data_IF_785631478313
#
_entry.id   IF_785631478313
#
_cell.length_a   1.000
_cell.length_b   1.000
_cell.length_c   1.000
_cell.angle_alpha   90.00
_cell.angle_beta   90.00
_cell.angle_gamma   90.00
#
_symmetry.space_group_name_H-M   'P 1'
#
loop_
_entity.id
_entity.type
_entity.pdbx_description
1 polymer ?
#
# COMPACT_ATOMS: atom_id res chain seq x y z
N UNK A 1 -19.11 -4.37 -16.52
CA UNK A 1 -19.88 -5.28 -16.47
C UNK A 1 -21.41 -5.13 -16.99
N UNK A 2 -21.52 -5.91 -18.40
CA UNK A 2 -22.56 -6.23 -19.02
C UNK A 2 -23.03 -8.06 -18.70
N UNK A 3 -24.23 -8.21 -18.90
CA UNK A 3 -24.75 -9.40 -18.86
C UNK A 3 -24.31 -10.33 -20.04
N UNK A 4 -23.64 -9.72 -21.26
CA UNK A 4 -23.08 -10.27 -22.63
C UNK A 4 -21.61 -10.73 -22.41
N UNK A 5 -21.24 -9.78 -21.67
CA UNK A 5 -19.65 -9.62 -21.37
C UNK A 5 -19.29 -10.81 -20.34
N UNK A 6 -20.27 -10.41 -19.42
CA UNK A 6 -20.10 -11.83 -18.38
C UNK A 6 -19.83 -13.35 -18.74
N UNK A 7 -21.16 -13.50 -19.54
CA UNK A 7 -21.94 -14.54 -19.60
C UNK A 7 -20.69 -15.39 -20.94
N UNK A 8 -20.07 -14.37 -21.34
CA UNK A 8 -19.29 -14.82 -22.52
C UNK A 8 -17.26 -15.31 -22.02
N UNK A 9 -17.37 -14.52 -20.78
CA UNK A 9 -16.26 -14.85 -19.85
C UNK A 9 -16.96 -15.81 -19.08
N UNK A 10 -17.86 -16.69 -18.31
CA UNK A 10 -17.83 -17.53 -17.89
C UNK A 10 -18.00 -18.44 -18.54
N UNK A 11 -18.80 -18.51 -19.83
CA UNK A 11 -18.47 -20.03 -20.77
C UNK A 11 -17.15 -20.44 -21.18
N UNK A 12 -16.38 -19.34 -21.36
CA UNK A 12 -14.33 -19.48 -21.77
C UNK A 12 -14.42 -20.36 -20.68
N UNK A 13 -14.65 -20.27 -19.53
CA UNK A 13 -13.54 -20.28 -17.95
C UNK A 13 -14.52 -21.48 -17.14
N UNK A 14 -15.79 -20.82 -17.18
CA UNK A 14 -16.74 -21.90 -16.18
C UNK A 14 -16.22 -23.18 -16.03
N UNK A 15 -16.22 -24.25 -16.82
CA UNK A 15 -16.09 -25.94 -16.68
C UNK A 15 -14.62 -25.57 -15.56
N UNK A 16 -13.70 -24.87 -15.52
CA UNK A 16 -12.25 -24.84 -14.54
C UNK A 16 -12.52 -24.37 -13.13
N UNK A 17 -14.04 -23.39 -12.61
CA UNK A 17 -13.46 -22.61 -11.92
C UNK A 17 -14.02 -23.15 -10.82
N UNK A 18 -12.83 -23.18 -9.52
CA UNK A 18 -13.70 -24.19 -8.31
C UNK A 18 -14.30 -23.20 -7.66
N UNK A 19 -13.57 -22.23 -7.30
CA UNK A 19 -14.54 -21.10 -6.83
C UNK A 19 -14.31 -19.29 -7.47
N UNK A 20 -14.48 -18.34 -7.25
CA UNK A 20 -14.24 -16.82 -7.24
C UNK A 20 -14.12 -16.14 -6.08
N UNK A 21 -12.90 -15.32 -6.36
CA UNK A 21 -12.42 -14.58 -5.15
C UNK A 21 -12.17 -13.62 -5.59
N UNK A 22 -12.44 -11.90 -4.50
CA UNK A 22 -12.38 -10.56 -5.38
C UNK A 22 -11.62 -9.94 -4.04
N UNK A 23 -10.99 -8.99 -3.87
CA UNK A 23 -10.18 -7.82 -2.82
C UNK A 23 -11.04 -7.08 -2.76
N UNK A 24 -10.87 -6.43 -1.25
CA UNK A 24 -11.77 -5.40 -1.18
C UNK A 24 -13.19 -4.71 -1.68
N UNK A 25 -13.35 -3.97 -2.42
CA UNK A 25 -14.45 -3.16 -2.72
C UNK A 25 -15.13 -3.67 -4.22
N UNK A 26 -13.67 -4.72 -5.19
CA UNK A 26 -14.47 -5.04 -6.11
C UNK A 26 -15.45 -6.35 -6.92
N UNK A 27 -16.49 -5.40 -6.75
CA UNK A 27 -17.85 -5.98 -6.75
C UNK A 27 -18.48 -5.65 -7.92
N UNK A 28 -18.66 -6.49 -8.66
CA UNK A 28 -19.39 -6.12 -10.16
C UNK A 28 -20.87 -6.95 -9.88
N UNK A 29 -22.05 -6.56 -9.93
CA UNK A 29 -23.22 -7.00 -9.60
C UNK A 29 -23.29 -8.19 -10.43
N UNK A 30 -23.56 -7.45 -11.72
CA UNK A 30 -23.72 -9.05 -12.80
C UNK A 30 -22.70 -9.76 -13.02
N UNK A 31 -21.75 -9.74 -12.45
CA UNK A 31 -20.68 -11.00 -12.54
C UNK A 31 -21.06 -11.64 -11.12
N UNK A 32 -21.90 -10.91 -10.08
CA UNK A 32 -22.21 -11.55 -8.75
C UNK A 32 -23.26 -12.46 -9.15
N UNK A 33 -24.49 -11.83 -10.34
CA UNK A 33 -25.42 -12.37 -10.23
C UNK A 33 -25.24 -13.92 -11.14
N UNK A 34 -24.25 -14.11 -12.15
CA UNK A 34 -24.39 -15.04 -12.91
C UNK A 34 -23.32 -16.16 -12.55
N UNK A 35 -22.14 -15.63 -11.25
CA UNK A 35 -21.46 -16.55 -10.64
C UNK A 35 -23.04 -17.06 -9.53
N UNK A 36 -23.54 -16.86 -8.83
CA UNK A 36 -24.63 -17.16 -8.18
C UNK A 36 -25.74 -18.00 -8.91
N UNK A 37 -26.34 -18.00 -10.11
CA UNK A 37 -26.95 -18.70 -11.16
C UNK A 37 -26.21 -20.16 -11.38
N UNK A 38 -25.35 -19.82 -11.44
CA UNK A 38 -24.17 -20.99 -11.93
C UNK A 38 -23.34 -21.86 -11.07
N UNK A 39 -23.67 -21.13 -9.80
CA UNK A 39 -23.41 -22.39 -8.63
C UNK A 39 -22.12 -21.89 -8.41
N UNK A 40 -21.95 -21.42 -8.50
CA UNK A 40 -19.60 -20.92 -8.59
C UNK A 40 -19.35 -20.22 -7.12
N UNK A 41 -19.03 -20.74 -6.15
CA UNK A 41 -18.44 -20.35 -4.76
C UNK A 41 -17.64 -18.52 -4.90
N UNK A 42 -17.96 -18.04 -4.24
CA UNK A 42 -17.85 -16.63 -3.84
C UNK A 42 -17.02 -15.87 -2.83
N UNK A 43 -16.08 -15.71 -2.69
CA UNK A 43 -15.33 -15.17 -1.81
C UNK A 43 -14.75 -13.74 -1.81
N UNK A 44 -15.29 -12.98 -0.67
CA UNK A 44 -14.12 -11.48 -1.44
C UNK A 44 -13.15 -11.20 0.51
N UNK A 45 -12.20 -10.60 -0.01
CA UNK A 45 -11.21 -10.43 1.21
C UNK A 45 -10.92 -9.28 1.24
N UNK A 46 -10.00 -8.73 2.54
CA UNK A 46 -9.62 -7.59 3.13
C UNK A 46 -10.76 -6.47 2.95
N UNK A 47 -11.75 -6.70 2.92
CA UNK A 47 -12.79 -6.06 3.19
C UNK A 47 -12.78 -4.90 4.67
N UNK A 48 -13.62 -3.55 4.70
CA UNK A 48 -13.76 -2.86 5.61
C UNK A 48 -14.97 -2.11 5.64
N UNK A 49 -15.97 -2.20 6.66
CA UNK A 49 -17.26 -1.33 6.17
C UNK A 49 -16.91 -0.59 7.49
N UNK A 50 -18.08 0.58 6.97
CA UNK A 50 -17.91 1.67 8.48
C UNK A 50 -19.87 2.08 7.98
N UNK A 51 -20.21 2.56 9.14
CA UNK A 51 -21.98 2.88 8.98
C UNK A 51 -22.50 3.54 7.28
N UNK A 52 -20.93 4.76 6.91
CA UNK A 52 -21.33 5.23 5.89
C UNK A 52 -20.89 4.50 4.95
N UNK A 53 -20.41 3.87 4.80
CA UNK A 53 -20.42 2.42 3.58
C UNK A 53 -21.66 2.08 2.37
N UNK A 54 -21.35 2.66 1.12
CA UNK A 54 -22.11 2.53 0.69
C UNK A 54 -23.54 1.52 0.19
N UNK A 55 -23.23 0.24 0.32
CA UNK A 55 -24.12 -0.99 0.70
C UNK A 55 -24.99 -0.77 1.88
N UNK A 56 -24.23 -0.07 3.23
CA UNK A 56 -24.96 -0.26 3.89
C UNK A 56 -26.03 0.83 4.38
N UNK A 57 -25.94 1.64 3.15
CA UNK A 57 -27.11 3.05 3.27
C UNK A 57 -28.31 2.49 3.09
N UNK A 58 -29.13 3.54 3.43
CA UNK A 58 -30.81 2.63 3.03
C UNK A 58 -31.24 3.54 1.86
N UNK A 59 -30.54 3.59 1.25
CA UNK A 59 -31.05 4.20 -0.59
C UNK A 59 -31.10 3.15 -1.37
N UNK A 60 -31.70 3.51 -2.48
CA UNK A 60 -32.09 2.84 -3.66
C UNK A 60 -30.28 1.79 -4.22
N UNK A 61 -29.64 2.99 -4.52
CA UNK A 61 -28.12 2.35 -4.91
C UNK A 61 -27.37 1.47 -4.00
N UNK A 62 -27.84 1.93 -2.74
CA UNK A 62 -27.28 1.39 -1.44
C UNK A 62 -27.57 -0.57 -1.41
N UNK A 63 -29.33 -0.51 -1.61
CA UNK A 63 -30.04 -1.78 -1.55
C UNK A 63 -29.80 -2.74 -2.66
N UNK A 64 -29.23 -1.91 -3.92
CA UNK A 64 -28.35 -2.16 -5.18
C UNK A 64 -27.36 -3.17 -5.37
N UNK A 65 -26.20 -2.38 -4.56
CA UNK A 65 -25.00 -2.61 -4.30
C UNK A 65 -25.18 -4.35 -3.26
N UNK A 66 -25.94 -3.89 -1.60
CA UNK A 66 -26.13 -4.49 -0.77
C UNK A 66 -26.84 -5.89 -1.38
N UNK A 67 -27.57 -6.08 -2.13
CA UNK A 67 -28.51 -7.13 -3.15
C UNK A 67 -26.79 -7.51 -3.95
N UNK A 68 -25.43 -7.47 -4.30
CA UNK A 68 -24.52 -7.62 -5.16
C UNK A 68 -23.46 -8.23 -4.48
N UNK A 69 -23.55 -7.64 -2.90
CA UNK A 69 -22.65 -8.06 -1.73
C UNK A 69 -23.27 -9.51 -1.02
N UNK A 70 -24.89 -9.27 -0.69
CA UNK A 70 -25.46 -10.66 -0.33
C UNK A 70 -25.34 -12.17 -1.36
N UNK A 71 -24.50 -11.88 -2.31
CA UNK A 71 -24.00 -13.47 -3.26
C UNK A 71 -23.22 -14.01 -3.49
N UNK A 72 -22.28 -13.15 -2.51
CA UNK A 72 -20.85 -13.71 -1.59
C UNK A 72 -21.50 -15.02 -0.63
N UNK A 73 -20.55 -15.89 -0.75
CA UNK A 73 -20.99 -17.09 0.47
C UNK A 73 -20.32 -16.63 1.54
N UNK A 74 -18.85 -16.00 1.59
CA UNK A 74 -18.56 -15.34 2.56
C UNK A 74 -17.55 -14.23 2.41
N UNK A 75 -17.76 -13.19 3.14
CA UNK A 75 -17.01 -11.80 3.23
C UNK A 75 -16.16 -12.16 4.62
N UNK A 76 -14.79 -12.22 3.81
CA UNK A 76 -13.73 -12.01 5.13
C UNK A 76 -13.27 -10.11 5.47
N UNK A 77 -13.81 -9.61 6.83
CA UNK A 77 -13.49 -8.34 6.97
C UNK A 77 -12.10 -8.39 7.75
N UNK A 78 -11.53 -7.15 7.65
CA UNK A 78 -10.57 -6.87 8.11
C UNK A 78 -10.60 -7.08 10.10
N UNK A 79 -11.41 -6.41 10.49
CA UNK A 79 -12.22 -6.27 11.87
C UNK A 79 -13.37 -6.89 12.09
N UNK A 80 -14.06 -6.60 13.28
CA UNK A 80 -14.91 -7.06 14.03
C UNK A 80 -16.07 -5.58 13.89
N UNK A 81 -15.87 -4.93 13.62
CA UNK A 81 -17.02 -3.89 13.77
C UNK A 81 -17.68 -3.90 12.20
N UNK A 82 -16.49 -4.11 11.55
CA UNK A 82 -17.09 -4.42 9.73
C UNK A 82 -17.71 -5.78 9.77
N UNK A 83 -17.47 -6.54 10.45
CA UNK A 83 -18.06 -8.15 10.62
C UNK A 83 -19.79 -8.21 11.04
N UNK A 84 -19.34 -6.69 12.25
CA UNK A 84 -21.15 -6.62 13.06
C UNK A 84 -21.80 -5.85 12.16
N UNK A 85 -21.22 -4.84 11.51
CA UNK A 85 -22.45 -4.23 10.15
C UNK A 85 -22.82 -5.36 9.46
N UNK A 86 -22.13 -6.10 8.66
CA UNK A 86 -22.44 -7.03 7.50
C UNK A 86 -23.69 -8.12 8.27
N UNK A 87 -23.87 -8.63 9.54
CA UNK A 87 -23.83 -9.19 10.21
C UNK A 87 -25.87 -9.07 10.49
N UNK A 88 -25.32 -7.35 10.81
CA UNK A 88 -26.72 -6.84 11.19
C UNK A 88 -27.45 -6.54 9.79
N UNK A 89 -26.76 -6.85 8.75
CA UNK A 89 -27.45 -6.94 7.11
C UNK A 89 -28.36 -7.97 6.57
N UNK A 90 -27.86 -9.14 7.31
CA UNK A 90 -28.01 -10.65 7.06
C UNK A 90 -26.64 -11.39 6.49
N UNK A 91 -25.48 -10.74 6.15
CA UNK A 91 -24.74 -11.13 5.48
C UNK A 91 -23.74 -12.17 6.40
N UNK A 92 -23.22 -13.05 5.34
CA UNK A 92 -22.34 -13.82 5.73
C UNK A 92 -20.77 -13.40 6.04
N UNK A 93 -19.93 -13.08 6.77
CA UNK A 93 -18.53 -12.82 7.44
C UNK A 93 -17.92 -13.25 8.73
N UNK A 94 -16.85 -13.82 8.38
CA UNK A 94 -16.13 -13.77 9.43
C UNK A 94 -14.79 -12.51 9.19
N UNK A 95 -13.91 -12.70 10.79
CA UNK A 95 -13.01 -11.46 10.89
C UNK A 95 -11.52 -12.72 10.83
N UNK A 96 -11.42 -11.91 9.11
CA UNK A 96 -9.50 -12.52 8.97
C UNK A 96 -8.77 -11.81 9.29
N UNK A 97 -8.84 -10.31 8.80
CA UNK A 97 -7.75 -9.46 9.44
C UNK A 97 -7.15 -8.84 7.37
N UNK A 98 -5.98 -8.47 7.24
CA UNK A 98 -5.44 -8.17 5.55
C UNK A 98 -4.48 -9.15 5.25
N UNK A 99 -4.76 -10.19 4.08
CA UNK A 99 -3.87 -10.64 3.93
C UNK A 99 -2.89 -10.04 3.63
N UNK A 100 -2.76 -9.34 2.99
CA UNK A 100 -1.34 -8.02 2.45
C UNK A 100 -0.55 -8.07 3.44
N UNK A 101 -1.13 -7.70 4.60
CA UNK A 101 0.15 -8.25 5.84
C UNK A 101 1.04 -9.27 5.32
N UNK A 102 0.14 -10.75 5.30
CA UNK A 102 1.13 -12.01 5.68
C UNK A 102 2.33 -11.84 4.22
N UNK A 103 1.37 -10.77 2.76
CA UNK A 103 2.28 -10.94 1.69
C UNK A 103 3.55 -9.79 1.86
N UNK A 104 3.51 -8.92 2.50
CA UNK A 104 4.66 -7.95 2.93
C UNK A 104 5.40 -8.42 3.58
N UNK A 105 5.07 -9.35 4.56
CA UNK A 105 6.21 -10.14 5.60
C UNK A 105 6.62 -10.66 5.07
N UNK A 106 6.26 -11.95 3.88
CA UNK A 106 7.31 -12.87 3.17
C UNK A 106 8.00 -12.28 2.29
N UNK A 107 7.69 -10.69 1.72
CA UNK A 107 8.58 -10.07 0.88
C UNK A 107 9.65 -9.32 1.68
N UNK A 108 9.41 -8.67 3.36
CA UNK A 108 10.75 -8.67 3.72
C UNK A 108 11.56 -9.07 4.42
N UNK A 109 10.93 -10.98 4.44
CA UNK A 109 11.89 -11.90 4.97
C UNK A 109 12.39 -12.48 3.73
N UNK A 110 12.13 -12.09 2.18
CA UNK A 110 12.70 -13.32 0.71
C UNK A 110 12.97 -11.94 0.23
N UNK A 111 12.80 -10.83 0.21
CA UNK A 111 13.48 -9.95 -1.03
C UNK A 111 14.89 -9.23 -0.27
N UNK A 112 15.91 -9.24 -1.19
CA UNK A 112 17.04 -8.31 -0.66
C UNK A 112 17.25 -6.98 -2.14
N UNK A 113 17.75 -6.27 -1.49
CA UNK A 113 18.17 -4.88 -2.34
C UNK A 113 19.44 -5.42 -3.21
N UNK A 114 19.42 -4.64 -4.36
CA UNK A 114 20.95 -5.05 -5.40
C UNK A 114 22.07 -4.52 -4.42
N UNK A 115 22.84 -5.15 -4.33
CA UNK A 115 24.48 -5.23 -3.67
C UNK A 115 24.48 -3.86 -4.03
N UNK A 116 24.67 -3.56 -5.24
CA UNK A 116 25.24 -2.49 -5.88
C UNK A 116 24.79 -1.17 -5.30
N UNK A 117 23.10 -1.15 -4.57
CA UNK A 117 23.00 -0.45 -4.36
C UNK A 117 22.99 -0.15 -2.46
N UNK A 118 23.23 -1.54 -2.20
CA UNK A 118 23.50 -1.90 -0.64
C UNK A 118 24.96 -1.09 -0.69
N UNK A 119 25.88 -1.06 -1.05
CA UNK A 119 27.06 -0.93 -1.36
C UNK A 119 27.13 0.51 -1.72
N UNK A 120 26.43 1.13 -2.46
CA UNK A 120 26.61 2.95 -2.58
C UNK A 120 25.56 3.21 -1.11
N UNK A 121 24.77 2.69 -0.60
CA UNK A 121 24.09 3.20 0.59
C UNK A 121 25.28 3.21 1.70
N UNK A 122 26.18 2.25 1.98
CA UNK A 122 26.73 2.43 2.83
C UNK A 122 26.38 2.82 4.44
N UNK A 123 27.06 3.19 5.52
CA UNK A 123 26.41 3.49 6.78
C UNK A 123 25.91 4.40 6.86
N UNK A 124 25.54 5.40 5.27
CA UNK A 124 24.80 6.51 5.11
C UNK A 124 23.03 6.57 5.90
N UNK A 125 22.49 7.65 6.55
CA UNK A 125 21.14 7.29 6.58
C UNK A 125 20.35 7.80 5.03
N UNK A 126 19.78 6.90 4.67
CA UNK A 126 18.81 6.76 3.50
C UNK A 126 17.19 6.92 3.49
N UNK A 127 17.05 7.99 3.01
CA UNK A 127 15.85 8.54 2.85
C UNK A 127 15.15 7.89 1.21
N UNK A 128 14.23 7.27 1.32
CA UNK A 128 13.59 6.19 -0.01
C UNK A 128 11.82 6.94 -0.13
N UNK A 129 12.21 7.53 -1.37
CA UNK A 129 10.88 8.10 -1.75
C UNK A 129 10.23 7.11 -2.67
N UNK A 130 9.29 6.36 -2.28
CA UNK A 130 8.41 5.43 -2.82
C UNK A 130 6.99 5.39 -3.35
N UNK A 131 6.99 5.57 -5.05
CA UNK A 131 6.18 5.97 -5.44
C UNK A 131 5.37 7.04 -5.28
N UNK A 132 6.67 8.42 -5.47
CA UNK A 132 6.84 9.95 -5.59
C UNK A 132 6.26 10.70 -6.45
N UNK A 133 5.69 11.54 -6.35
CA UNK A 133 5.19 12.58 -7.16
C UNK A 133 5.55 13.55 -6.80
N UNK A 134 5.23 14.90 -8.31
CA UNK A 134 5.93 15.72 -8.21
C UNK A 134 6.13 17.22 -6.92
N UNK A 135 4.85 16.44 -5.80
CA UNK A 135 4.79 17.60 -4.75
C UNK A 135 5.72 16.79 -2.99
N UNK A 136 6.05 15.59 -3.56
CA UNK A 136 7.01 14.91 -2.57
C UNK A 136 8.25 15.25 -3.32
N UNK A 137 8.63 14.89 -4.33
CA UNK A 137 9.71 15.29 -4.86
C UNK A 137 10.05 16.76 -4.64
N UNK A 138 9.74 17.54 -4.93
CA UNK A 138 9.80 19.08 -4.89
C UNK A 138 10.14 19.44 -3.41
N UNK A 139 9.47 18.97 -2.38
CA UNK A 139 9.71 19.00 -1.22
C UNK A 139 11.31 18.24 -0.88
N UNK A 140 11.67 17.51 -1.30
CA UNK A 140 13.21 16.75 -1.20
C UNK A 140 13.56 17.56 -1.57
N UNK A 141 13.89 18.10 -3.09
CA UNK A 141 14.66 19.07 -3.36
C UNK A 141 15.26 20.40 -2.67
N UNK A 142 14.44 20.67 -1.93
CA UNK A 142 14.75 21.76 -0.96
C UNK A 142 15.76 21.14 0.57
N UNK A 143 15.84 20.28 0.21
CA UNK A 143 16.87 18.96 1.56
C UNK A 143 18.45 18.96 1.16
N UNK A 144 19.68 19.29 1.99
CA UNK A 144 20.39 18.92 1.48
C UNK A 144 20.40 17.40 1.75
N UNK A 145 21.65 16.63 0.68
CA UNK A 145 21.77 16.07 0.86
C UNK A 145 23.52 15.31 0.97
N UNK A 146 24.01 14.55 1.16
CA UNK A 146 25.59 14.46 1.32
C UNK A 146 25.80 12.96 1.60
N UNK A 147 27.46 12.55 1.58
CA UNK A 147 27.69 11.69 1.80
C UNK A 147 27.28 10.78 2.94
N UNK A 148 26.85 11.43 4.32
CA UNK A 148 26.06 10.68 5.48
C UNK A 148 24.79 10.68 5.31
N UNK A 149 23.83 11.09 3.93
CA UNK A 149 22.65 11.24 4.05
C UNK A 149 22.12 11.31 2.55
N UNK A 150 21.89 10.19 2.24
CA UNK A 150 21.35 10.03 0.69
C UNK A 150 20.03 9.79 0.48
N UNK A 151 19.81 10.29 -0.82
CA UNK A 151 18.33 10.10 -1.22
C UNK A 151 18.23 8.96 -2.16
N UNK A 152 17.28 8.17 -2.02
CA UNK A 152 16.75 7.26 -3.48
C UNK A 152 14.71 7.47 -4.17
N UNK A 153 15.27 8.03 -5.14
CA UNK A 153 13.51 8.04 -5.67
C UNK A 153 13.13 6.95 -6.55
N UNK A 154 11.75 6.54 -5.68
CA UNK A 154 11.29 5.50 -6.90
C UNK A 154 10.17 6.07 -7.55
N UNK A 155 10.08 6.97 -8.74
CA UNK A 155 8.68 7.75 -8.45
C UNK A 155 7.45 6.58 -9.23
N UNK A 156 6.35 6.96 -9.09
CA UNK A 156 5.27 6.69 -9.80
C UNK A 156 5.44 5.90 -11.02
N UNK A 157 6.02 7.13 -11.93
CA UNK A 157 5.91 6.71 -13.49
C UNK A 157 7.33 7.04 -13.62
N UNK A 158 7.97 6.01 -14.56
CA UNK A 158 9.31 6.15 -15.03
C UNK A 158 9.71 6.26 -16.65
N UNK A 159 8.48 6.95 -17.18
CA UNK A 159 8.75 7.48 -18.65
C UNK A 159 9.68 7.94 -18.50
N UNK A 160 10.33 8.42 -19.43
CA UNK A 160 11.50 9.53 -19.59
C UNK A 160 11.37 10.63 -19.56
N UNK A 161 10.28 11.35 -20.13
CA UNK A 161 9.61 12.78 -20.04
C UNK A 161 9.85 13.05 -17.89
N UNK A 162 9.37 12.24 -17.35
CA UNK A 162 9.04 12.36 -15.56
C UNK A 162 10.46 11.66 -14.92
N UNK A 163 11.21 10.88 -15.81
CA UNK A 163 12.60 10.79 -14.64
C UNK A 163 13.75 12.02 -15.38
N UNK A 164 13.41 12.91 -16.84
CA UNK A 164 14.30 13.85 -17.32
C UNK A 164 13.74 14.89 -16.04
N UNK A 165 12.40 15.49 -15.92
CA UNK A 165 12.13 16.15 -15.10
C UNK A 165 12.80 16.24 -13.47
N UNK A 166 12.23 15.05 -13.16
CA UNK A 166 13.66 14.68 -11.63
C UNK A 166 14.81 14.41 -11.64
N UNK A 167 15.33 14.42 -12.93
CA UNK A 167 17.02 14.99 -13.08
C UNK A 167 17.54 16.14 -13.34
N UNK A 168 15.96 17.28 -13.89
CA UNK A 168 16.26 18.35 -13.97
C UNK A 168 15.72 19.57 -12.21
N UNK A 169 15.26 18.51 -11.63
CA UNK A 169 15.00 18.78 -10.23
C UNK A 169 16.25 18.45 -9.46
N UNK A 170 16.87 17.51 -9.65
CA UNK A 170 18.17 17.12 -8.78
C UNK A 170 19.36 16.71 -9.61
N UNK A 171 20.27 18.07 -10.00
CA UNK A 171 21.02 18.32 -11.09
C UNK A 171 22.20 17.33 -10.74
N UNK A 172 22.28 17.40 -9.56
CA UNK A 172 23.35 15.46 -8.93
C UNK A 172 23.18 14.36 -8.82
N UNK A 173 21.90 14.40 -9.39
CA UNK A 173 21.11 12.89 -8.99
C UNK A 173 21.92 12.11 -10.32
N UNK A 174 21.92 10.61 -10.51
CA UNK A 174 22.15 9.90 -11.04
C UNK A 174 20.42 8.50 -11.75
N UNK A 175 20.73 8.35 -12.28
CA UNK A 175 19.53 6.63 -12.63
C UNK A 175 20.34 5.90 -12.41
N UNK A 176 19.50 4.81 -11.53
CA UNK A 176 20.23 3.61 -11.34
C UNK A 176 20.55 2.87 -12.80
N UNK A 177 19.96 2.73 -14.00
CA UNK A 177 20.33 2.22 -14.73
C UNK A 177 22.00 2.69 -15.58
N UNK A 178 22.18 3.70 -14.81
CA UNK A 178 23.45 4.29 -15.95
C UNK A 178 24.90 3.57 -14.48
N UNK A 179 24.15 2.68 -13.92
CA UNK A 179 24.95 2.40 -12.88
C UNK A 179 26.52 3.18 -11.82
N UNK A 180 26.17 4.40 -12.46
CA UNK A 180 27.46 5.58 -11.27
C UNK A 180 26.29 5.55 -10.23
N UNK A 181 27.06 5.10 -9.03
CA UNK A 181 27.49 5.86 -7.73
C UNK A 181 27.92 6.94 -6.95
N UNK A 182 28.25 7.52 -8.02
CA UNK A 182 29.44 8.75 -7.48
C UNK A 182 28.48 9.96 -6.62
N UNK A 183 27.27 9.73 -6.49
CA UNK A 183 26.22 10.83 -6.43
C UNK A 183 25.79 10.32 -5.02
N UNK A 184 25.16 11.64 -4.24
CA UNK A 184 23.92 11.03 -2.89
C UNK A 184 22.83 11.17 -3.23
N UNK A 185 22.61 10.93 -4.19
CA UNK A 185 20.92 10.53 -4.99
C UNK A 185 20.86 9.88 -6.30
N UNK A 186 20.08 8.84 -5.87
CA UNK A 186 19.79 7.68 -6.89
C UNK A 186 18.18 8.10 -7.45
N UNK A 187 17.79 8.07 -8.95
CA UNK A 187 17.00 7.89 -9.47
C UNK A 187 16.64 6.51 -10.10
N UNK A 188 15.32 5.57 -9.52
CA UNK A 188 15.33 3.93 -9.74
C UNK A 188 14.38 4.22 -10.77
N UNK A 189 14.63 4.21 -12.01
CA UNK A 189 14.24 4.49 -13.28
C UNK A 189 13.80 3.00 -14.15
N UNK A 190 13.39 1.93 -12.82
CA UNK A 190 13.35 0.28 -13.53
C UNK A 190 11.86 -0.30 -12.69
N UNK A 191 11.36 -0.88 -13.19
CA UNK A 191 9.76 -1.26 -12.20
C UNK A 191 10.39 -2.33 -11.57
N UNK A 192 9.72 -2.55 -10.20
CA UNK A 192 9.71 -4.23 -9.81
C UNK A 192 10.83 -4.12 -8.55
N UNK A 193 11.63 -3.48 -8.47
CA UNK A 193 12.60 -3.00 -7.21
C UNK A 193 12.41 -1.90 -6.01
N UNK A 194 11.48 -1.08 -6.27
CA UNK A 194 10.69 -0.53 -4.65
C UNK A 194 10.44 -1.69 -3.28
N UNK A 195 10.02 -2.53 -3.89
CA UNK A 195 9.72 -3.35 -2.60
C UNK A 195 10.93 -4.05 -1.75
N UNK A 196 11.91 -4.31 -2.61
CA UNK A 196 13.31 -5.13 -1.61
C UNK A 196 14.27 -3.47 -1.37
N UNK A 197 13.80 -2.41 -1.84
CA UNK A 197 14.49 -1.38 -1.37
C UNK A 197 14.27 -0.70 -0.06
N UNK A 198 13.04 -0.97 0.71
CA UNK A 198 12.63 -0.41 1.89
C UNK A 198 13.61 -1.39 2.87
N UNK A 199 14.00 -2.31 2.53
CA UNK A 199 15.45 -3.19 3.30
C UNK A 199 16.73 -2.24 3.63
N UNK A 200 16.86 -1.37 2.72
CA UNK A 200 17.56 -0.11 2.78
C UNK A 200 17.70 1.17 3.50
N UNK A 201 16.08 1.48 3.73
CA UNK A 201 15.47 2.50 4.28
C UNK A 201 15.79 2.86 5.44
N UNK A 202 16.51 4.30 6.00
CA UNK A 202 16.04 4.63 7.55
C UNK A 202 14.92 5.28 7.39
N UNK A 203 13.89 6.05 6.59
CA UNK A 203 13.00 6.85 6.79
C UNK A 203 12.61 6.69 5.14
N UNK A 204 10.98 6.20 4.94
CA UNK A 204 10.34 6.16 3.95
C UNK A 204 9.22 7.46 3.70
N UNK A 205 9.72 8.05 2.31
CA UNK A 205 8.62 9.20 1.78
C UNK A 205 7.80 8.27 1.07
N UNK A 206 6.36 8.04 1.41
CA UNK A 206 5.36 7.93 0.77
C UNK A 206 4.58 8.35 -0.37
N UNK A 207 4.36 8.09 -1.67
CA UNK A 207 4.01 9.75 -2.31
C UNK A 207 2.43 9.49 -2.40
N UNK A 208 2.13 9.59 -3.06
CA UNK A 208 0.40 10.18 -3.75
C UNK A 208 -0.75 10.63 -2.52
N UNK A 209 -0.01 10.99 -1.14
CA UNK A 209 -0.47 11.99 -0.25
C UNK A 209 -0.83 13.41 -0.31
N UNK A 210 -0.80 13.61 -1.34
CA UNK A 210 -0.97 15.21 -1.94
C UNK A 210 -2.05 15.16 -3.01
N UNK A 211 -2.34 14.21 -3.42
CA UNK A 211 -2.97 13.78 -5.20
C UNK A 211 -4.39 12.91 -4.52
N UNK A 212 -4.31 11.82 -5.28
CA UNK A 212 -5.37 10.93 -4.95
C UNK A 212 -5.96 10.32 -4.02
N UNK A 213 -4.55 9.90 -3.22
CA UNK A 213 -4.72 9.01 -1.86
C UNK A 213 -3.24 8.66 -2.24
N UNK A 214 -2.81 8.22 -0.74
CA UNK A 214 -1.51 7.68 -0.75
C UNK A 214 -0.93 5.94 -1.22
N UNK A 215 0.24 6.05 -1.80
CA UNK A 215 0.24 3.98 -2.04
C UNK A 215 0.47 3.05 -0.84
N UNK A 216 1.00 2.25 -1.16
CA UNK A 216 1.14 1.42 -0.44
C UNK A 216 2.09 1.62 0.70
N UNK A 217 1.53 1.34 2.21
CA UNK A 217 2.50 1.56 3.33
C UNK A 217 2.46 0.47 4.32
N UNK A 218 2.17 -0.35 3.74
CA UNK A 218 2.33 -1.78 5.07
C UNK A 218 3.41 -2.73 3.86
N UNK A 219 4.11 -1.99 2.87
CA UNK A 219 5.65 -2.40 2.53
C UNK A 219 6.73 -1.64 3.12
N UNK A 220 6.66 -0.66 3.22
CA UNK A 220 8.19 -0.31 4.55
C UNK A 220 7.57 -0.41 5.72
N UNK A 221 6.39 -0.30 6.08
CA UNK A 221 5.75 -1.10 7.29
C UNK A 221 6.45 -2.55 8.21
N UNK A 222 6.57 -3.25 6.88
CA UNK A 222 7.15 -4.84 6.67
C UNK A 222 8.51 -4.74 7.25
N UNK A 223 9.32 -3.59 6.54
CA UNK A 223 10.51 -3.86 7.23
C UNK A 223 11.21 -2.91 8.16
N UNK A 224 9.81 -2.32 9.26
CA UNK A 224 10.06 -1.38 10.42
C UNK A 224 10.78 0.23 9.74
N UNK A 225 10.70 0.23 7.95
CA UNK A 225 10.56 1.96 8.20
C UNK A 225 9.32 3.18 8.51
N UNK A 226 10.13 3.50 9.40
CA UNK A 226 9.05 4.63 9.49
C UNK A 226 9.10 5.91 8.52
N UNK A 227 7.67 6.13 8.23
CA UNK A 227 7.04 6.86 7.37
C UNK A 227 6.54 8.31 7.22
N UNK A 228 6.70 8.99 6.25
CA UNK A 228 6.16 10.21 6.12
C UNK A 228 5.69 10.30 4.51
N UNK A 229 4.50 11.05 4.61
CA UNK A 229 2.74 11.14 3.81
C UNK A 229 2.33 12.34 3.86
N UNK A 230 1.90 13.01 2.46
CA UNK A 230 1.31 13.98 2.86
C UNK A 230 -0.73 13.61 3.42
N UNK A 231 -1.42 14.87 3.70
CA UNK A 231 -2.49 14.35 4.45
C UNK A 231 -3.75 13.47 4.41
N UNK A 232 -3.86 13.10 2.94
CA UNK A 232 -4.45 11.94 2.14
C UNK A 232 -4.49 11.15 2.42
N UNK A 233 -4.67 10.69 3.78
CA UNK A 233 -4.78 9.24 4.32
C UNK A 233 -6.07 8.35 4.56
N UNK A 234 -7.40 9.02 5.13
CA UNK A 234 -8.09 9.21 6.15
C UNK A 234 -9.46 7.76 5.11
N UNK A 235 -8.38 7.69 3.38
CA UNK A 235 -9.52 6.56 3.19
C UNK A 235 -8.71 5.26 3.03
N UNK A 236 -7.98 4.93 3.95
CA UNK A 236 -7.04 4.04 4.08
C UNK A 236 -6.54 3.73 5.58
N UNK A 237 -7.04 2.61 5.85
CA UNK A 237 -7.27 2.29 7.23
C UNK A 237 -6.12 1.86 8.28
N UNK A 238 -5.34 1.08 7.40
CA UNK A 238 -3.59 0.83 7.43
C UNK A 238 -3.30 2.20 7.88
N UNK A 239 -2.93 3.21 7.28
CA UNK A 239 -2.48 4.27 6.81
C UNK A 239 -3.00 4.99 8.71
N UNK A 240 -3.85 5.40 8.47
CA UNK A 240 -4.76 5.85 9.88
C UNK A 240 -4.49 4.90 11.05
N UNK A 241 -4.44 3.83 11.10
CA UNK A 241 -3.77 3.28 11.94
C UNK A 241 -2.52 2.72 12.35
N UNK A 242 -1.41 2.97 11.04
CA UNK A 242 0.09 3.12 11.10
C UNK A 242 0.34 4.34 11.88
N UNK A 243 -0.54 5.62 11.80
CA UNK A 243 -0.48 6.85 11.90
C UNK A 243 -0.49 7.08 13.43
N UNK A 244 -1.47 6.29 14.39
CA UNK A 244 -2.01 6.16 15.41
C UNK A 244 -1.21 5.45 16.68
N UNK A 245 -0.24 4.45 15.30
CA UNK A 245 0.66 4.49 16.29
C UNK A 245 2.12 4.98 15.79
N UNK A 246 1.92 6.79 16.04
CA UNK A 246 3.21 7.06 15.71
C UNK A 246 4.33 6.25 14.77
N UNK A 247 3.81 5.24 13.93
CA UNK A 247 4.67 5.01 12.78
C UNK A 247 4.78 5.33 11.56
N UNK A 248 3.53 6.31 11.07
CA UNK A 248 3.66 6.99 9.88
C UNK A 248 2.94 8.39 10.22
N UNK A 249 4.25 9.54 9.90
CA UNK A 249 3.70 10.78 10.04
C UNK A 249 3.34 11.61 8.76
N UNK A 250 1.82 12.36 9.12
CA UNK A 250 2.07 13.42 7.71
C UNK A 250 2.40 14.12 7.73
N UNK A 251 2.25 14.96 6.97
CA UNK A 251 2.82 16.57 6.57
C UNK A 251 1.91 17.00 5.69
N UNK A 252 0.97 18.51 5.95
CA UNK A 252 -0.17 19.18 5.56
C UNK A 252 0.19 19.75 4.14
N UNK A 253 1.53 20.11 3.75
CA UNK A 253 2.23 20.72 2.88
C UNK A 253 3.69 20.36 2.46
N UNK A 254 3.90 20.54 1.38
CA UNK A 254 5.45 19.92 0.82
C UNK A 254 6.00 20.66 1.99
N UNK A 255 5.93 22.02 2.21
CA UNK A 255 6.92 22.71 2.72
C UNK A 255 7.11 21.98 4.42
N UNK A 256 6.16 21.51 4.89
CA UNK A 256 5.55 20.98 6.16
C UNK A 256 6.64 19.42 6.16
N UNK A 257 6.64 18.78 5.07
CA UNK A 257 7.00 17.71 4.68
C UNK A 257 8.65 17.90 4.93
N UNK A 258 9.06 19.21 4.50
CA UNK A 258 10.41 18.83 4.10
C UNK A 258 10.78 19.76 5.50
N UNK A 259 10.06 20.29 6.33
CA UNK A 259 10.48 20.62 7.94
C UNK A 259 10.54 19.38 8.80
N UNK A 260 9.33 18.73 8.70
CA UNK A 260 9.25 17.60 9.51
C UNK A 260 10.58 15.91 9.15
N UNK A 261 10.91 16.44 7.83
CA UNK A 261 12.01 15.24 7.39
C UNK A 261 12.95 15.69 8.04
N UNK A 262 13.41 17.13 7.37
CA UNK A 262 14.93 17.93 8.28
C UNK A 262 15.06 17.68 9.77
N UNK A 263 13.64 17.72 10.54
CA UNK A 263 13.71 16.92 11.70
C UNK A 263 13.97 16.15 12.23
N UNK A 264 13.56 14.77 11.46
CA UNK A 264 13.32 13.43 11.82
C UNK A 264 14.85 12.96 11.00
N UNK A 265 15.53 13.52 10.40
CA UNK A 265 16.92 13.30 10.06
C UNK A 265 17.96 13.99 11.08
N UNK A 266 17.40 14.34 11.88
CA UNK A 266 18.53 15.10 13.02
C UNK A 266 18.81 14.34 13.87
N UNK A 267 20.11 13.94 14.54
CA UNK A 267 20.39 13.10 15.12
C UNK A 267 20.09 12.66 16.25
N UNK A 268 19.33 13.53 16.97
CA UNK A 268 18.42 13.58 18.23
C UNK A 268 17.60 12.68 18.31
N UNK A 269 16.92 12.25 17.38
CA UNK A 269 15.40 11.95 16.62
C UNK A 269 15.93 10.58 16.15
N UNK A 270 16.95 10.12 15.89
CA UNK A 270 17.74 8.43 16.21
C UNK A 270 16.41 7.56 16.96
N UNK A 271 16.15 7.74 17.90
CA UNK A 271 15.21 7.12 19.29
C UNK A 271 14.20 6.96 18.58
N UNK A 272 13.76 8.34 18.47
CA UNK A 272 12.42 8.29 18.11
C UNK A 272 11.84 7.71 16.48
N UNK A 273 12.83 7.72 15.99
CA UNK A 273 12.53 6.64 14.58
C UNK A 273 12.47 5.38 15.05
N UNK A 274 13.51 4.80 15.56
CA UNK A 274 13.49 3.66 16.14
C UNK A 274 12.70 2.84 16.33
N UNK A 275 11.86 3.69 17.50
CA UNK A 275 10.53 3.25 18.15
C UNK A 275 9.40 3.32 17.03
N UNK A 276 9.14 4.16 16.24
CA UNK A 276 8.39 4.61 15.34
C UNK A 276 8.87 2.93 14.30
N UNK A 277 9.76 2.97 13.45
CA UNK A 277 10.24 1.85 12.88
C UNK A 277 9.53 0.51 13.57
N UNK A 278 10.10 0.17 14.82
CA UNK A 278 9.48 -1.09 15.63
C UNK A 278 7.72 -0.74 15.63
N UNK A 279 7.52 0.09 15.81
CA UNK A 279 5.87 0.07 15.85
C UNK A 279 5.08 0.04 14.44
N UNK A 280 6.02 0.06 13.22
CA UNK A 280 5.19 -0.03 11.80
C UNK A 280 5.24 -1.70 11.43
N UNK A 281 6.42 -2.05 12.36
CA UNK A 281 6.63 -3.88 11.95
C UNK A 281 5.98 -4.29 13.09
N UNK A 282 5.94 -4.11 14.40
CA UNK A 282 4.69 -4.69 15.13
C UNK A 282 3.39 -4.90 14.41
N UNK A 283 2.85 -3.46 14.22
CA UNK A 283 1.67 -3.18 13.85
C UNK A 283 1.14 -4.70 12.33
N UNK A 284 1.95 -4.84 11.25
CA UNK A 284 2.16 -5.80 10.11
C UNK A 284 2.08 -7.10 10.70
N UNK A 285 2.84 -7.51 11.62
CA UNK A 285 2.67 -8.53 12.16
C UNK A 285 2.15 -8.85 13.14
N UNK A 286 1.11 -8.10 13.77
CA UNK A 286 -0.36 -8.19 14.82
C UNK A 286 -1.47 -8.57 13.62
N UNK A 287 -0.98 -8.48 12.43
CA UNK A 287 -2.29 -8.84 11.31
C UNK A 287 -1.65 -10.37 10.31
N UNK A 288 -1.01 -10.54 10.46
CA UNK A 288 -0.66 -12.23 10.04
C UNK A 288 -1.81 -13.19 10.21
N UNK A 289 -1.57 -14.25 9.66
CA UNK A 289 -2.35 -15.53 9.62
C UNK A 289 -3.44 -15.17 9.15
N UNK A 290 -3.84 -14.20 8.16
CA UNK A 290 -5.23 -13.78 7.59
C UNK A 290 -5.51 -14.46 6.30
N UNK A 291 -4.10 -14.84 5.93
CA UNK A 291 -4.58 -15.63 4.33
C UNK A 291 -4.30 -17.09 4.83
N UNK A 292 -3.31 -17.72 5.84
CA UNK A 292 -4.30 -19.28 6.09
C UNK A 292 -5.44 -19.35 6.69
N UNK A 293 -6.14 -18.58 7.95
CA UNK A 293 -7.70 -18.18 7.79
C UNK A 293 -8.23 -18.24 6.87
N UNK A 294 -8.52 -17.21 5.79
CA UNK A 294 -8.95 -17.57 4.76
C UNK A 294 -9.14 -18.73 3.67
N UNK A 295 -7.56 -19.29 3.60
CA UNK A 295 -7.81 -20.67 2.44
C UNK A 295 -8.27 -21.93 3.50
N UNK A 296 -8.34 -21.95 4.69
CA UNK A 296 -9.48 -22.93 5.35
C UNK A 296 -10.89 -22.73 5.41
N UNK A 297 -11.34 -21.91 4.75
CA UNK A 297 -12.65 -21.71 3.97
C UNK A 297 -12.94 -22.03 2.46
N UNK A 298 -12.15 -21.93 1.83
CA UNK A 298 -11.78 -22.04 0.81
C UNK A 298 -11.87 -23.57 0.03
N UNK A 299 -12.63 -23.76 -0.79
CA UNK A 299 -12.99 -25.79 -1.09
C UNK A 299 -11.71 -26.17 -1.72
#
# INVERSE_FOLDING_TARGET
DTPRRVRAFLNSTAREVKFFASCKYEVWPELMKQLSESKIPSFVFATHFTPKSSPLKNSLPGRFLLRAWSRFDMIFTQDESSSSLLKLKGLNSVVAGDPRADRVLSISKHSRAPEDLKAWKGDANLVLAGSSWFQEEGALASVVWTENRKLMIAPHEIHSENIDRILSLFPQATRYSSKSFETNIIVIDSIGLLSSLYSLADIAVVGGGYGKGIHNVLEPAAFGVPMITGPKINRFREAVLLKQHSALHTAATPLALTKKLKALLAPDNTQQLKRSGDAALSFVTDQTGSAEKISSYLP
#
